data_IF_872534526210
#
_entry.id   IF_872534526210
#
_cell.length_a   1.000
_cell.length_b   1.000
_cell.length_c   1.000
_cell.angle_alpha   90.00
_cell.angle_beta   90.00
_cell.angle_gamma   90.00
#
_symmetry.space_group_name_H-M   'P 1'
#
loop_
_entity.id
_entity.type
_entity.pdbx_description
1 polymer ?
#
# COMPACT_ATOMS: atom_id res chain seq x y z
N UNK A 1 -12.41 -14.40 -2.64
CA UNK A 1 -11.22 -13.51 -2.91
C UNK A 1 -12.06 -11.83 -2.87
N UNK A 2 -11.23 -11.26 -1.90
CA UNK A 2 -11.70 -9.76 -1.86
C UNK A 2 -11.49 -9.15 -3.26
N UNK A 3 -12.14 -8.49 -3.56
CA UNK A 3 -11.95 -7.16 -4.32
C UNK A 3 -11.52 -5.85 -3.62
N UNK A 4 -10.31 -5.59 -4.67
CA UNK A 4 -10.05 -4.51 -4.23
C UNK A 4 -11.14 -3.15 -4.50
N UNK A 5 -11.40 -2.14 -3.78
CA UNK A 5 -12.48 -1.27 -3.81
C UNK A 5 -12.33 -0.19 -5.03
N UNK A 6 -13.10 -0.04 -5.63
CA UNK A 6 -12.70 0.79 -6.78
C UNK A 6 -12.33 2.22 -6.41
N UNK A 7 -12.58 2.39 -4.83
CA UNK A 7 -12.44 4.03 -4.80
C UNK A 7 -10.91 4.36 -4.56
N UNK A 8 -10.11 3.52 -4.62
CA UNK A 8 -8.82 3.32 -4.15
C UNK A 8 -8.52 4.03 -5.42
N UNK A 9 -8.81 3.70 -6.49
CA UNK A 9 -8.15 4.13 -7.78
C UNK A 9 -8.65 5.67 -7.81
N UNK A 10 -9.72 5.67 -7.39
CA UNK A 10 -10.04 7.43 -7.14
C UNK A 10 -9.61 8.25 -6.43
N UNK A 11 -9.30 7.47 -5.37
CA UNK A 11 -8.40 8.20 -4.44
C UNK A 11 -7.11 8.47 -4.34
N UNK A 12 -6.01 7.92 -5.33
CA UNK A 12 -5.14 8.17 -6.00
C UNK A 12 -4.95 8.73 -7.05
N UNK A 13 -5.96 9.07 -7.88
CA UNK A 13 -6.37 9.49 -9.32
C UNK A 13 -6.18 11.05 -8.27
N UNK A 14 -7.04 11.12 -7.56
CA UNK A 14 -6.60 12.54 -6.89
C UNK A 14 -6.01 13.06 -5.69
N UNK A 15 -5.32 12.19 -5.69
CA UNK A 15 -3.76 12.36 -4.70
C UNK A 15 -2.99 12.73 -5.77
N UNK A 16 -2.62 11.99 -6.84
CA UNK A 16 -1.64 12.19 -8.29
C UNK A 16 -2.35 13.82 -8.44
N UNK A 17 -3.27 14.67 -8.42
CA UNK A 17 -3.34 15.85 -8.84
C UNK A 17 -3.03 16.88 -7.42
N UNK A 18 -3.33 16.43 -6.21
CA UNK A 18 -3.07 16.69 -5.18
C UNK A 18 -2.14 16.67 -4.11
N UNK A 19 -1.18 16.00 -4.73
CA UNK A 19 -0.05 15.80 -3.82
C UNK A 19 0.34 16.84 -3.06
N UNK A 20 0.42 17.25 -2.24
CA UNK A 20 0.65 17.92 -1.07
C UNK A 20 0.09 17.87 0.45
N UNK A 21 0.81 17.99 1.13
CA UNK A 21 0.13 17.52 2.46
C UNK A 21 -1.32 18.26 3.33
N UNK A 22 -1.47 19.31 2.46
CA UNK A 22 -2.43 20.12 3.10
C UNK A 22 -3.92 19.45 2.79
N UNK A 23 -3.57 18.69 1.28
CA UNK A 23 -4.42 17.74 1.03
C UNK A 23 -4.93 16.48 1.25
N UNK A 24 -3.82 16.28 1.57
CA UNK A 24 -3.62 15.05 2.07
C UNK A 24 -4.26 15.03 3.80
N UNK A 25 -4.02 15.92 4.33
CA UNK A 25 -4.18 15.81 6.17
C UNK A 25 -5.56 16.44 5.81
N UNK A 26 -6.68 16.77 4.94
CA UNK A 26 -7.83 16.67 4.59
C UNK A 26 -8.76 15.75 4.46
N UNK A 27 -7.82 14.88 3.45
CA UNK A 27 -8.64 13.19 3.20
C UNK A 27 -7.85 12.05 3.88
N UNK A 28 -7.37 12.56 5.10
CA UNK A 28 -6.69 11.42 5.64
C UNK A 28 -7.55 10.38 6.22
N UNK A 29 -9.03 10.53 6.82
CA UNK A 29 -9.86 9.61 7.58
C UNK A 29 -10.28 9.16 5.90
N UNK A 30 -10.19 8.98 4.82
CA UNK A 30 -11.06 8.28 3.86
C UNK A 30 -9.36 7.48 3.70
N UNK A 31 -8.20 7.75 3.39
CA UNK A 31 -7.06 7.32 3.16
C UNK A 31 -7.16 6.15 4.32
N UNK A 32 -7.20 6.05 5.20
CA UNK A 32 -7.33 5.77 6.24
C UNK A 32 -8.26 4.29 6.48
N UNK A 33 -9.40 4.69 6.31
CA UNK A 33 -10.32 3.55 5.66
C UNK A 33 -9.90 2.73 4.49
N UNK A 34 -9.29 3.14 3.08
CA UNK A 34 -8.81 2.60 2.02
C UNK A 34 -7.59 1.63 2.46
N UNK A 35 -6.79 2.27 3.61
CA UNK A 35 -5.54 1.37 3.65
C UNK A 35 -6.01 0.20 4.83
N UNK A 36 -6.79 0.39 5.48
CA UNK A 36 -7.85 -0.66 6.14
C UNK A 36 -8.10 -1.69 5.59
N UNK A 37 -8.91 -1.72 4.32
CA UNK A 37 -8.91 -2.52 3.59
C UNK A 37 -7.87 -3.28 2.67
N UNK A 38 -7.13 -2.37 2.22
CA UNK A 38 -5.62 -2.91 1.42
C UNK A 38 -5.32 -3.94 2.47
N UNK A 39 -5.13 -3.58 3.63
CA UNK A 39 -4.82 -4.29 5.04
C UNK A 39 -5.40 -5.94 5.19
N UNK A 40 -6.33 -6.04 5.04
CA UNK A 40 -7.42 -7.10 5.01
C UNK A 40 -6.72 -8.22 3.81
N UNK A 41 -7.06 -7.41 2.28
CA UNK A 41 -6.68 -7.59 1.09
C UNK A 41 -5.23 -8.94 1.08
N UNK A 42 -4.32 -7.80 1.89
CA UNK A 42 -2.89 -8.02 2.20
C UNK A 42 -2.72 -10.07 3.47
N UNK A 43 -3.42 -10.23 3.76
CA UNK A 43 -3.88 -10.81 4.73
C UNK A 43 -4.45 -11.99 4.44
N UNK A 44 -4.98 -11.70 3.30
CA UNK A 44 -6.09 -12.80 2.59
C UNK A 44 -4.91 -13.26 1.28
N UNK A 45 -3.98 -12.64 0.91
CA UNK A 45 -3.11 -13.08 -0.13
C UNK A 45 -2.27 -14.16 0.99
N UNK A 46 -2.00 -13.54 1.86
CA UNK A 46 -0.70 -14.22 2.64
C UNK A 46 -1.36 -15.64 3.15
N UNK A 47 -2.33 -15.46 3.47
CA UNK A 47 -3.09 -16.84 3.64
C UNK A 47 -3.15 -17.89 2.73
N UNK A 48 -3.38 -17.16 1.16
CA UNK A 48 -3.71 -17.97 0.50
C UNK A 48 -2.08 -18.14 0.26
N UNK A 49 -0.85 -17.72 0.11
CA UNK A 49 0.27 -18.08 0.22
C UNK A 49 0.93 -18.80 0.87
N UNK A 50 0.41 -19.00 2.14
CA UNK A 50 0.95 -19.57 3.48
C UNK A 50 0.49 -21.33 2.95
N UNK A 51 -1.00 -21.61 2.08
CA UNK A 51 -0.64 -23.06 1.55
C UNK A 51 0.06 -23.84 0.53
N UNK A 52 0.74 -23.13 -0.10
CA UNK A 52 1.57 -23.27 -1.26
C UNK A 52 3.50 -23.07 -0.74
N UNK A 53 3.26 -22.17 0.17
CA UNK A 53 5.12 -21.62 0.61
C UNK A 53 4.77 -21.18 1.74
N UNK A 54 5.84 -21.25 2.40
CA UNK A 54 6.03 -20.91 3.74
C UNK A 54 6.37 -19.02 3.64
N UNK A 55 5.46 -18.30 4.07
CA UNK A 55 5.78 -16.83 4.12
C UNK A 55 6.29 -16.79 5.81
N UNK A 56 7.25 -15.96 5.61
CA UNK A 56 8.43 -16.04 6.66
C UNK A 56 7.54 -14.24 6.99
N UNK A 57 7.61 -13.57 6.14
CA UNK A 57 7.07 -12.08 6.61
C UNK A 57 5.94 -11.25 5.63
N UNK A 58 4.89 -10.75 5.69
CA UNK A 58 4.49 -9.84 5.00
C UNK A 58 4.27 -8.37 5.10
N UNK A 59 4.36 -7.29 4.45
CA UNK A 59 4.44 -6.03 4.35
C UNK A 59 4.02 -5.17 3.72
N UNK A 60 3.63 -4.18 4.35
CA UNK A 60 3.13 -3.37 3.31
C UNK A 60 3.79 -1.90 3.78
N UNK A 61 4.10 -0.90 2.45
CA UNK A 61 4.90 -0.36 2.25
C UNK A 61 4.20 1.42 2.84
N UNK A 62 4.85 2.27 3.51
CA UNK A 62 4.38 3.36 4.08
C UNK A 62 3.93 4.00 2.81
N UNK A 63 2.90 5.10 2.77
CA UNK A 63 2.62 6.25 1.93
C UNK A 63 3.44 6.87 1.46
N UNK A 64 4.25 7.67 2.60
CA UNK A 64 5.54 8.57 2.34
C UNK A 64 6.32 7.93 0.94
N UNK A 65 6.80 8.92 0.30
CA UNK A 65 8.25 8.82 -0.64
C UNK A 65 9.22 9.45 0.17
N UNK A 66 10.81 9.20 -0.33
CA UNK A 66 11.55 9.44 -0.15
C UNK A 66 11.95 10.33 -0.86
N UNK A 67 12.10 11.67 -0.53
CA UNK A 67 11.95 12.50 -1.71
C UNK A 67 13.85 13.03 -1.31
N UNK A 68 14.80 13.18 -0.72
CA UNK A 68 16.03 13.42 -0.47
C UNK A 68 16.88 13.53 -1.20
N UNK A 69 17.11 12.51 -2.46
CA UNK A 69 17.47 12.63 -3.90
C UNK A 69 16.53 12.60 -4.92
N UNK A 70 15.89 13.00 -4.72
CA UNK A 70 15.10 12.71 -6.15
C UNK A 70 14.47 14.44 -6.63
N UNK A 71 14.43 14.65 -7.88
CA UNK A 71 13.78 15.82 -8.66
C UNK A 71 12.41 15.72 -8.31
N UNK A 72 11.21 14.92 -8.04
CA UNK A 72 10.24 15.53 -7.90
C UNK A 72 9.99 15.10 -6.43
N UNK A 73 9.53 16.20 -5.90
CA UNK A 73 9.60 16.58 -3.70
C UNK A 73 7.71 16.20 -4.26
N UNK A 74 7.07 15.55 -4.52
CA UNK A 74 5.99 15.15 -3.89
C UNK A 74 6.02 14.05 -2.77
N UNK A 75 5.19 14.65 -1.88
CA UNK A 75 5.56 13.81 -0.78
C UNK A 75 4.80 12.18 -0.64
N UNK A 76 3.92 11.94 -1.32
CA UNK A 76 2.95 10.93 -1.42
C UNK A 76 3.05 10.01 -2.20
N UNK A 77 2.94 8.52 -2.43
CA UNK A 77 2.98 7.97 -3.14
C UNK A 77 1.43 7.59 -3.90
N UNK A 78 1.48 7.46 -4.95
CA UNK A 78 0.07 7.51 -6.04
C UNK A 78 -0.46 5.67 -5.75
N UNK A 79 0.77 5.07 -5.18
CA UNK A 79 0.22 3.18 -5.04
C UNK A 79 0.10 2.80 -3.61
N UNK A 80 0.08 1.74 -3.59
CA UNK A 80 0.28 0.87 -2.33
C UNK A 80 1.50 -0.23 -2.76
N UNK A 81 2.62 -0.53 -1.48
CA UNK A 81 3.52 -1.36 -1.99
C UNK A 81 3.29 -2.11 -1.19
N UNK A 82 3.20 -4.08 -1.99
CA UNK A 82 3.26 -5.21 -0.87
C UNK A 82 4.45 -5.60 -0.86
N UNK A 83 4.90 -6.68 0.30
CA UNK A 83 6.04 -7.40 0.07
C UNK A 83 5.81 -8.54 1.07
N UNK A 84 6.24 -10.04 0.46
CA UNK A 84 5.77 -10.67 0.81
C UNK A 84 7.30 -11.64 1.05
N UNK A 85 7.63 -11.74 2.18
CA UNK A 85 9.00 -12.85 2.29
C UNK A 85 8.86 -14.17 2.32
N UNK A 86 9.54 -14.70 1.66
CA UNK A 86 9.46 -16.39 1.54
C UNK A 86 10.90 -16.88 2.31
N UNK A 87 9.98 -17.77 2.92
CA UNK A 87 11.38 -18.69 4.15
C UNK A 87 12.11 -19.13 2.89
N UNK A 88 13.15 -18.67 2.69
CA UNK A 88 14.71 -19.36 2.28
C UNK A 88 14.10 -21.28 2.37
N UNK A 89 14.54 -21.75 1.22
CA UNK A 89 14.97 -22.92 1.06
C UNK A 89 16.27 -23.24 1.48
N UNK A 90 16.78 -24.82 2.05
CA UNK A 90 17.51 -24.81 2.68
C UNK A 90 18.99 -25.05 1.75
N UNK A 91 19.82 -24.55 1.34
CA UNK A 91 20.80 -24.86 0.30
C UNK A 91 21.43 -25.97 0.63
#
# INVERSE_FOLDING_TARGET
>A
MQIINPDLFSFFSKLKQNNNRDWFQSNKAEFKLLEGQVKLFMKEIEQNLQIHDKIEKAKMFRIYRDVRFSKNKTPYKTHFGLAFHREKPAL
#
